data_IF_400301365209
#
_entry.id   IF_400301365209
#
_cell.length_a   1.000
_cell.length_b   1.000
_cell.length_c   1.000
_cell.angle_alpha   90.00
_cell.angle_beta   90.00
_cell.angle_gamma   90.00
#
_symmetry.space_group_name_H-M   'P 1'
#
loop_
_entity.id
_entity.type
_entity.pdbx_description
1 polymer ?
#
# COMPACT_ATOMS: atom_id res chain seq x y z
N UNK A 1 28.86 -23.23 -10.97
CA UNK A 1 27.34 -22.26 -10.55
C UNK A 1 27.25 -21.77 -11.97
N UNK A 2 26.21 -22.26 -13.16
CA UNK A 2 25.92 -21.74 -14.35
C UNK A 2 25.31 -20.83 -14.30
N UNK A 3 25.88 -19.90 -15.21
CA UNK A 3 25.58 -18.42 -15.69
C UNK A 3 23.81 -17.96 -15.42
N UNK A 4 23.03 -18.97 -15.91
CA UNK A 4 21.80 -18.79 -15.24
C UNK A 4 21.40 -18.80 -13.85
N UNK A 5 22.08 -19.47 -12.96
CA UNK A 5 21.92 -19.06 -11.87
C UNK A 5 22.32 -17.48 -11.12
N UNK A 6 23.09 -16.91 -11.57
CA UNK A 6 23.60 -15.93 -11.39
C UNK A 6 22.57 -14.70 -11.82
N UNK A 7 22.01 -14.76 -13.00
CA UNK A 7 21.06 -13.98 -13.48
C UNK A 7 19.62 -14.12 -12.57
N UNK A 8 19.65 -15.64 -12.10
CA UNK A 8 18.04 -15.84 -11.85
C UNK A 8 18.42 -14.86 -9.58
N UNK A 9 19.60 -15.36 -9.37
CA UNK A 9 19.46 -14.67 -7.88
C UNK A 9 19.94 -12.88 -7.69
N UNK A 10 19.73 -12.36 -9.29
CA UNK A 10 20.46 -10.84 -9.77
C UNK A 10 18.37 -10.40 -9.89
N UNK A 11 17.68 -11.35 -10.68
CA UNK A 11 16.19 -10.92 -10.87
C UNK A 11 15.80 -11.25 -9.70
N UNK A 12 15.98 -11.39 -8.26
CA UNK A 12 15.41 -11.91 -7.44
C UNK A 12 15.46 -10.64 -6.15
N UNK A 13 16.72 -9.95 -6.67
CA UNK A 13 16.91 -8.39 -6.01
C UNK A 13 15.99 -7.15 -6.40
N UNK A 14 14.85 -6.80 -5.43
CA UNK A 14 13.80 -5.74 -5.72
C UNK A 14 15.05 -4.61 -5.22
N UNK A 15 15.73 -3.82 -6.28
CA UNK A 15 16.84 -2.52 -6.29
C UNK A 15 16.16 -1.41 -6.68
N UNK A 16 16.51 -0.40 -6.22
CA UNK A 16 16.20 0.68 -6.58
C UNK A 16 17.17 1.20 -8.04
N UNK A 17 16.70 2.05 -8.63
CA UNK A 17 17.11 2.43 -10.16
C UNK A 17 19.04 2.66 -10.28
N UNK A 18 19.25 3.80 -8.56
CA UNK A 18 20.70 3.78 -9.03
C UNK A 18 21.58 3.06 -8.79
N UNK A 19 21.17 1.73 -8.15
CA UNK A 19 21.72 0.69 -7.83
C UNK A 19 22.02 -0.52 -8.81
N UNK A 20 21.61 0.07 -9.72
CA UNK A 20 21.53 -0.81 -11.14
C UNK A 20 22.80 -0.24 -11.80
N UNK A 21 22.97 0.74 -11.51
CA UNK A 21 24.67 1.06 -12.03
C UNK A 21 25.15 0.60 -11.77
N UNK A 22 26.07 0.34 -10.35
CA UNK A 22 27.01 -0.33 -9.22
C UNK A 22 27.09 -1.70 -9.92
N UNK A 23 25.40 -2.15 -10.00
CA UNK A 23 25.69 -3.61 -10.30
C UNK A 23 25.84 -4.13 -11.77
N UNK A 24 25.47 -3.33 -12.84
CA UNK A 24 25.52 -3.39 -14.04
C UNK A 24 26.89 -3.07 -14.60
N UNK A 25 27.53 -2.20 -13.44
CA UNK A 25 29.31 -2.03 -13.60
C UNK A 25 29.84 -3.34 -13.56
N UNK A 26 29.28 -3.81 -12.17
CA UNK A 26 30.13 -5.04 -11.70
C UNK A 26 29.69 -6.23 -12.68
N UNK A 27 28.71 -6.23 -13.14
CA UNK A 27 28.15 -7.44 -13.95
C UNK A 27 29.39 -7.08 -15.59
N UNK A 28 29.13 -5.53 -15.63
CA UNK A 28 30.08 -5.83 -16.94
C UNK A 28 31.62 -5.92 -17.03
N UNK A 29 32.20 -6.10 -15.69
CA UNK A 29 34.03 -5.77 -15.44
C UNK A 29 33.81 -7.29 -15.06
N UNK A 30 32.97 -8.12 -14.67
CA UNK A 30 32.52 -9.56 -14.67
C UNK A 30 32.26 -10.31 -15.81
N UNK A 31 31.50 -10.17 -16.47
CA UNK A 31 31.46 -10.62 -18.33
C UNK A 31 32.75 -10.02 -18.85
N UNK A 32 33.27 -8.67 -18.65
CA UNK A 32 34.52 -8.57 -19.41
C UNK A 32 35.58 -9.45 -19.32
N UNK A 33 35.51 -9.58 -18.28
CA UNK A 33 37.08 -10.73 -17.22
C UNK A 33 36.44 -12.40 -17.56
N UNK A 34 35.02 -12.75 -17.70
CA UNK A 34 34.90 -14.02 -18.11
C UNK A 34 35.28 -14.14 -19.48
N UNK A 35 34.86 -13.23 -20.51
CA UNK A 35 35.56 -13.49 -21.77
C UNK A 35 37.44 -13.10 -22.03
N UNK A 36 37.95 -12.92 -21.28
CA UNK A 36 39.27 -12.46 -21.29
C UNK A 36 40.18 -13.95 -20.92
N UNK A 37 39.54 -14.36 -19.57
CA UNK A 37 40.62 -15.28 -19.61
C UNK A 37 39.85 -16.59 -19.11
N UNK A 38 38.72 -17.28 -18.80
CA UNK A 38 37.99 -18.30 -18.84
C UNK A 38 38.29 -18.95 -17.19
N UNK A 39 38.42 -17.96 -16.55
CA UNK A 39 38.78 -18.50 -15.34
C UNK A 39 37.66 -18.31 -14.17
N UNK A 40 36.98 -19.85 -13.96
CA UNK A 40 36.45 -20.37 -12.86
C UNK A 40 36.68 -19.58 -11.24
N UNK A 41 38.31 -19.95 -10.77
CA UNK A 41 38.73 -19.73 -10.09
C UNK A 41 38.10 -18.02 -9.49
N UNK A 42 38.24 -17.39 -10.53
CA UNK A 42 38.21 -15.94 -10.39
C UNK A 42 36.30 -15.26 -9.51
N UNK A 43 36.26 -16.17 -11.00
CA UNK A 43 34.10 -15.99 -10.68
C UNK A 43 34.14 -16.85 -9.31
N UNK A 44 34.49 -17.68 -8.98
CA UNK A 44 34.07 -18.47 -7.25
C UNK A 44 34.63 -17.78 -6.70
N UNK A 45 36.05 -16.91 -6.77
CA UNK A 45 36.45 -15.65 -5.76
C UNK A 45 35.39 -14.97 -5.81
N UNK A 46 35.05 -14.17 -6.79
CA UNK A 46 33.82 -13.11 -6.87
C UNK A 46 32.89 -13.49 -6.15
N UNK A 47 32.37 -14.42 -6.42
CA UNK A 47 30.75 -14.53 -6.38
C UNK A 47 31.11 -14.87 -4.76
N UNK A 48 32.28 -15.31 -4.35
CA UNK A 48 32.60 -16.02 -2.84
C UNK A 48 32.50 -15.12 -1.83
N UNK A 49 33.16 -13.65 -2.78
CA UNK A 49 33.63 -12.23 -2.21
C UNK A 49 32.09 -11.46 -1.69
N UNK A 50 31.64 -11.31 -3.36
CA UNK A 50 30.24 -10.69 -2.78
C UNK A 50 29.24 -11.59 -1.67
N UNK A 51 29.38 -12.34 -1.73
CA UNK A 51 28.63 -13.54 -0.63
C UNK A 51 29.08 -13.11 1.14
N UNK A 52 30.16 -13.11 0.81
CA UNK A 52 31.46 -13.12 2.27
C UNK A 52 31.65 -12.16 2.53
N UNK A 53 31.41 -11.16 2.08
CA UNK A 53 31.77 -9.53 2.44
C UNK A 53 30.49 -9.08 2.59
N UNK A 54 29.10 -9.80 2.88
CA UNK A 54 27.88 -9.14 2.55
C UNK A 54 27.74 -8.18 2.05
N UNK A 55 28.05 -7.92 0.62
CA UNK A 55 27.56 -6.54 -0.09
C UNK A 55 26.32 -6.30 -0.39
N UNK A 56 25.66 -7.24 -0.42
CA UNK A 56 23.78 -7.34 -0.07
C UNK A 56 23.12 -7.06 1.58
N UNK A 57 24.28 -6.56 2.17
CA UNK A 57 24.23 -6.37 3.63
C UNK A 57 24.82 -5.20 3.98
N UNK A 58 25.16 -4.01 3.40
CA UNK A 58 24.91 -2.93 3.46
C UNK A 58 23.33 -3.09 3.63
N UNK A 59 23.10 -2.68 5.16
CA UNK A 59 21.79 -3.00 5.47
C UNK A 59 20.93 -0.98 5.05
N UNK A 60 20.43 -0.93 3.84
CA UNK A 60 19.99 0.05 3.53
C UNK A 60 19.53 0.48 4.27
N UNK A 61 19.27 1.55 4.62
CA UNK A 61 19.21 2.74 5.98
C UNK A 61 17.52 3.01 5.14
N UNK A 62 16.44 3.13 5.32
CA UNK A 62 14.87 3.33 4.60
C UNK A 62 15.21 4.20 5.90
N UNK A 63 14.90 5.56 5.34
CA UNK A 63 14.97 6.96 5.18
C UNK A 63 13.19 7.15 4.99
N UNK A 64 12.90 7.32 6.78
CA UNK A 64 10.90 7.24 6.55
C UNK A 64 10.95 9.28 7.28
N UNK A 65 10.51 9.79 6.43
CA UNK A 65 9.81 11.11 6.74
C UNK A 65 7.72 10.95 7.48
N UNK A 66 8.13 11.68 8.25
CA UNK A 66 6.68 11.54 8.86
C UNK A 66 6.42 13.25 8.76
N UNK A 67 5.17 13.52 8.42
CA UNK A 67 4.86 15.07 8.48
C UNK A 67 3.33 14.94 8.88
N UNK A 68 2.96 15.04 10.51
CA UNK A 68 2.11 15.68 11.23
C UNK A 68 2.19 16.40 12.00
N UNK A 69 1.27 17.53 12.27
CA UNK A 69 0.89 18.59 13.11
C UNK A 69 0.66 17.16 15.11
N UNK A 70 0.57 16.78 14.64
CA UNK A 70 -0.11 15.49 16.12
C UNK A 70 0.70 14.77 16.29
N UNK A 71 1.48 15.42 17.45
CA UNK A 71 2.86 14.61 18.29
C UNK A 71 2.57 13.54 18.88
N UNK A 72 1.62 13.24 19.55
CA UNK A 72 1.07 11.50 19.77
C UNK A 72 1.20 10.80 19.14
N UNK A 73 0.45 10.95 17.93
CA UNK A 73 0.41 9.73 16.60
C UNK A 73 2.10 9.65 15.99
N UNK A 74 2.75 11.07 15.86
CA UNK A 74 4.42 10.56 15.40
C UNK A 74 5.01 9.91 16.40
N UNK A 75 4.81 9.91 17.78
CA UNK A 75 5.45 9.32 18.58
C UNK A 75 5.42 7.81 18.59
N UNK A 76 3.63 7.44 18.27
CA UNK A 76 3.43 6.39 18.47
C UNK A 76 3.88 5.31 17.48
N UNK A 77 3.98 6.24 15.57
CA UNK A 77 4.27 5.50 14.84
C UNK A 77 5.40 4.76 14.84
N UNK A 78 6.64 6.07 15.48
CA UNK A 78 7.92 6.14 15.27
C UNK A 78 8.51 4.71 15.82
N UNK A 79 7.72 4.70 17.53
CA UNK A 79 7.72 3.37 18.09
C UNK A 79 7.81 2.39 17.54
N UNK A 80 6.45 2.51 17.03
CA UNK A 80 6.09 0.84 15.82
C UNK A 80 6.99 0.49 15.05
N UNK A 81 7.53 1.93 13.95
CA UNK A 81 8.76 1.35 12.96
C UNK A 81 9.46 1.08 13.84
N UNK A 82 10.07 1.53 14.71
CA UNK A 82 11.53 0.98 15.63
C UNK A 82 11.21 -0.63 15.57
N UNK A 83 10.48 -1.10 16.24
CA UNK A 83 9.99 -2.58 17.05
C UNK A 83 9.95 -3.38 15.59
N UNK A 84 9.53 -3.05 14.61
CA UNK A 84 9.69 -4.21 13.27
C UNK A 84 11.14 -4.00 12.56
N UNK A 85 11.79 -2.66 12.07
CA UNK A 85 13.04 -2.88 11.12
C UNK A 85 14.09 -2.47 11.87
N UNK A 86 15.26 -2.86 12.11
CA UNK A 86 16.39 -2.80 12.68
C UNK A 86 17.25 -1.66 11.65
N UNK A 87 16.64 -1.24 10.52
CA UNK A 87 17.32 -0.66 9.25
C UNK A 87 16.16 0.56 8.95
N UNK A 88 16.03 1.39 9.91
CA UNK A 88 15.31 2.42 9.51
C UNK A 88 15.12 4.29 10.11
N UNK A 89 15.34 4.76 9.20
CA UNK A 89 15.71 5.79 10.25
C UNK A 89 14.18 7.11 10.25
N UNK A 90 13.65 7.44 11.33
CA UNK A 90 12.80 7.89 11.11
C UNK A 90 13.10 9.79 11.66
N UNK A 91 12.45 10.74 10.54
CA UNK A 91 12.42 11.98 11.17
C UNK A 91 10.84 12.10 10.58
N UNK A 92 10.76 13.23 11.93
CA UNK A 92 8.97 13.72 12.02
C UNK A 92 9.42 14.57 11.88
N UNK A 93 8.45 16.10 11.03
CA UNK A 93 8.99 17.75 10.77
C UNK A 93 7.07 17.88 11.08
N UNK A 94 6.65 19.06 11.77
CA UNK A 94 5.31 19.68 11.68
C UNK A 94 5.53 20.12 10.15
N UNK A 95 3.53 20.55 10.12
CA UNK A 95 3.57 21.37 8.99
C UNK A 95 3.92 22.88 9.40
N UNK A 96 4.98 23.86 8.69
CA UNK A 96 5.60 25.31 9.26
C UNK A 96 5.63 25.71 7.94
N UNK A 97 4.51 27.13 8.29
CA UNK A 97 4.67 28.57 7.58
C UNK A 97 5.70 29.01 7.23
N UNK A 98 6.68 29.24 7.27
CA UNK A 98 7.80 29.24 7.30
C UNK A 98 9.00 28.66 6.97
N UNK A 99 9.21 27.26 6.69
CA UNK A 99 10.17 26.29 6.50
C UNK A 99 9.39 25.03 5.56
N UNK A 100 9.67 25.72 4.11
CA UNK A 100 9.18 24.45 3.53
C UNK A 100 9.84 22.72 3.28
N UNK A 101 8.69 22.05 3.53
CA UNK A 101 8.61 20.57 3.96
C UNK A 101 9.79 20.30 3.11
N UNK A 102 9.62 20.93 1.49
CA UNK A 102 10.75 20.37 0.46
C UNK A 102 11.93 20.25 0.65
N UNK A 103 12.75 21.52 1.29
CA UNK A 103 14.08 21.48 1.92
C UNK A 103 14.27 19.86 2.51
N UNK A 104 13.52 19.44 3.45
CA UNK A 104 13.83 17.97 4.10
C UNK A 104 14.06 16.40 3.51
N UNK A 105 14.03 16.65 2.33
CA UNK A 105 13.56 15.75 1.25
C UNK A 105 15.03 15.01 0.78
N UNK A 106 16.04 15.90 1.26
CA UNK A 106 17.63 14.75 0.68
C UNK A 106 17.35 13.25 1.22
N UNK A 107 17.56 12.10 0.13
CA UNK A 107 17.64 10.68 0.91
C UNK A 107 16.48 9.82 1.53
N UNK A 108 15.46 10.65 1.04
CA UNK A 108 13.92 9.96 1.73
C UNK A 108 13.50 8.89 1.14
N UNK A 109 13.12 7.66 1.59
CA UNK A 109 12.59 6.42 0.71
C UNK A 109 10.98 6.89 0.56
N UNK A 110 10.07 6.78 1.97
CA UNK A 110 8.81 6.94 2.02
C UNK A 110 8.52 7.89 2.74
N UNK A 111 7.43 8.77 2.39
CA UNK A 111 7.15 9.94 3.50
C UNK A 111 5.47 9.65 4.15
N UNK A 112 5.62 9.35 5.21
CA UNK A 112 4.05 9.84 5.36
C UNK A 112 3.60 10.71 5.91
N UNK A 113 2.55 11.51 5.55
CA UNK A 113 1.27 12.54 5.20
C UNK A 113 0.31 12.76 5.96
N UNK A 114 0.33 13.38 6.71
CA UNK A 114 -0.88 13.96 7.18
C UNK A 114 -1.97 14.66 6.37
N UNK A 115 -3.17 14.64 6.10
CA UNK A 115 -3.91 15.32 5.02
C UNK A 115 -4.51 16.57 5.87
N UNK A 116 -4.17 16.97 6.53
CA UNK A 116 -5.08 17.83 7.54
C UNK A 116 -3.94 18.81 7.86
N UNK A 117 -2.89 18.90 6.96
CA UNK A 117 -1.81 19.66 7.07
C UNK A 117 -2.59 21.38 7.76
N UNK A 118 -1.78 22.09 8.84
CA UNK A 118 -2.20 23.25 8.74
C UNK A 118 -1.93 24.58 7.65
N UNK A 119 -0.54 24.01 6.95
CA UNK A 119 0.10 25.68 7.03
C UNK A 119 0.64 25.26 5.52
N UNK A 120 1.37 23.81 5.29
CA UNK A 120 1.51 23.43 4.04
C UNK A 120 0.41 23.03 2.66
N UNK A 121 0.11 23.41 1.67
CA UNK A 121 -0.74 22.42 0.86
C UNK A 121 -0.11 21.35 0.50
N UNK A 122 -1.06 20.44 0.31
CA UNK A 122 -1.21 18.67 0.77
C UNK A 122 -0.90 18.64 -0.79
N UNK A 123 -1.54 18.70 -1.48
CA UNK A 123 -0.95 18.85 -3.11
C UNK A 123 0.07 19.61 -3.50
N UNK A 124 0.90 20.15 -3.52
CA UNK A 124 2.65 21.05 -3.44
C UNK A 124 3.30 19.86 -2.62
N UNK A 125 3.00 19.34 -1.75
CA UNK A 125 3.58 18.37 -1.33
C UNK A 125 3.69 17.30 -1.70
N UNK A 126 2.49 16.51 -2.03
CA UNK A 126 2.55 15.52 -2.98
C UNK A 126 2.82 15.48 -4.32
N UNK A 127 2.55 16.66 -4.78
CA UNK A 127 3.59 16.95 -6.32
C UNK A 127 4.98 16.90 -6.51
N UNK A 128 5.76 17.49 -5.43
CA UNK A 128 7.07 17.34 -5.05
C UNK A 128 7.53 15.98 -5.04
N UNK A 129 6.87 14.84 -3.57
CA UNK A 129 7.26 13.66 -3.76
C UNK A 129 7.13 13.21 -4.83
N UNK A 130 6.23 12.85 -5.90
CA UNK A 130 6.10 12.27 -7.03
C UNK A 130 6.98 12.68 -7.96
N UNK A 131 7.66 13.95 -7.62
CA UNK A 131 8.65 14.23 -9.27
C UNK A 131 9.95 13.25 -8.32
N UNK A 132 10.06 13.47 -7.17
CA UNK A 132 10.97 12.45 -6.32
C UNK A 132 10.99 11.53 -6.51
N UNK A 133 10.26 10.83 -6.78
CA UNK A 133 9.72 9.03 -6.90
C UNK A 133 9.63 8.91 -4.95
N UNK A 134 9.69 9.32 -4.41
CA UNK A 134 9.12 9.54 -3.04
C UNK A 134 7.62 8.41 -2.86
N UNK A 135 8.15 7.40 -2.09
CA UNK A 135 6.82 6.46 -1.94
C UNK A 135 5.94 7.31 -0.59
N UNK A 136 4.73 7.33 -1.54
CA UNK A 136 4.21 8.52 -0.15
C UNK A 136 2.93 7.76 0.73
N UNK A 137 2.27 7.57 1.62
CA UNK A 137 1.03 7.59 2.65
C UNK A 137 0.79 8.40 3.28
N UNK A 138 -0.54 8.57 2.92
CA UNK A 138 -1.47 9.53 3.52
C UNK A 138 -1.70 9.01 5.09
N UNK A 139 -2.01 10.03 5.82
CA UNK A 139 -2.74 9.55 7.26
C UNK A 139 -4.16 10.58 7.00
N UNK A 140 -5.22 9.65 7.67
CA UNK A 140 -6.40 9.97 7.68
C UNK A 140 -6.83 9.65 9.21
N UNK A 141 -7.50 11.28 9.59
CA UNK A 141 -7.92 10.85 11.11
C UNK A 141 -10.01 10.61 10.78
N UNK A 142 -10.06 11.07 9.62
CA UNK A 142 -11.92 10.66 9.27
C UNK A 142 -11.95 10.82 7.81
N UNK A 143 -12.62 9.99 7.23
CA UNK A 143 -12.66 9.96 5.95
C UNK A 143 -13.84 10.56 5.38
N UNK A 144 -15.20 10.85 6.12
CA UNK A 144 -15.96 11.58 5.87
C UNK A 144 -15.69 13.17 6.01
N UNK A 145 -15.02 13.82 6.72
CA UNK A 145 -14.60 15.05 7.31
C UNK A 145 -13.64 15.43 6.29
N UNK A 146 -12.71 14.35 5.69
CA UNK A 146 -11.69 15.17 4.72
C UNK A 146 -11.80 14.44 3.30
N UNK A 147 -13.07 13.82 2.86
CA UNK A 147 -13.23 13.21 1.61
C UNK A 147 -12.68 13.82 0.28
N UNK A 148 -12.99 15.43 0.44
CA UNK A 148 -12.38 16.34 -0.63
C UNK A 148 -11.20 16.40 -0.76
N UNK A 149 -10.25 16.22 0.14
CA UNK A 149 -8.79 16.67 0.21
C UNK A 149 -8.47 15.33 -0.38
N UNK A 150 -8.89 14.26 0.67
CA UNK A 150 -8.60 12.57 0.38
C UNK A 150 -8.27 12.15 -1.30
N UNK A 151 -9.53 12.53 -1.73
CA UNK A 151 -10.19 12.13 -3.29
C UNK A 151 -8.93 12.83 -4.25
N UNK A 152 -8.38 14.25 -3.57
CA UNK A 152 -7.76 15.29 -4.35
C UNK A 152 -6.15 14.57 -4.31
N UNK A 153 -6.00 14.14 -3.25
CA UNK A 153 -4.57 13.36 -2.79
C UNK A 153 -4.47 12.28 -3.28
N UNK A 154 -5.30 11.63 -3.62
CA UNK A 154 -5.23 10.13 -4.65
C UNK A 154 -5.53 10.16 -5.83
N UNK A 155 -5.50 11.72 -6.54
CA UNK A 155 -5.04 11.64 -7.71
C UNK A 155 -3.23 11.66 -8.44
N UNK A 156 -2.25 11.94 -7.03
CA UNK A 156 -1.55 11.44 -7.16
C UNK A 156 -0.65 10.54 -6.80
N UNK A 157 -1.30 9.64 -7.27
CA UNK A 157 -0.61 8.02 -6.88
C UNK A 157 -0.03 7.39 -5.83
N UNK A 158 -0.49 7.83 -4.80
CA UNK A 158 0.26 7.71 -3.49
C UNK A 158 0.16 5.99 -3.50
N UNK A 159 1.07 5.56 -2.84
CA UNK A 159 1.23 3.81 -2.30
C UNK A 159 0.44 3.53 -1.49
N UNK A 160 0.06 4.57 -0.41
CA UNK A 160 -1.17 3.58 0.76
C UNK A 160 -1.68 5.19 1.34
N UNK A 161 -2.79 4.15 2.44
CA UNK A 161 -3.65 5.46 3.13
C UNK A 161 -3.69 4.51 4.37
N UNK A 162 -3.28 5.43 5.29
CA UNK A 162 -3.68 4.72 6.81
C UNK A 162 -4.35 5.55 7.80
N UNK A 163 -5.27 4.93 8.29
CA UNK A 163 -6.47 5.33 9.31
C UNK A 163 -5.69 5.82 10.76
N UNK A 164 -5.89 7.03 11.19
CA UNK A 164 -5.28 7.20 12.48
C UNK A 164 -5.84 6.46 13.87
N UNK A 165 -6.66 5.81 13.77
CA UNK A 165 -7.66 5.14 14.55
C UNK A 165 -7.23 3.97 14.13
N UNK A 166 -6.29 3.44 13.47
CA UNK A 166 -6.49 1.83 13.19
C UNK A 166 -5.35 1.39 14.13
N UNK A 167 -5.58 0.01 14.50
CA UNK A 167 -4.89 -1.14 15.25
C UNK A 167 -3.68 -0.68 15.72
N UNK A 168 -3.12 -0.96 16.23
CA UNK A 168 -1.11 -1.30 15.84
C UNK A 168 -0.34 -2.65 15.07
N UNK A 169 -1.11 -3.68 14.92
CA UNK A 169 -0.62 -4.46 14.48
C UNK A 169 -1.41 -4.72 13.16
N UNK A 170 -2.48 -4.08 12.67
CA UNK A 170 -3.04 -3.46 11.35
C UNK A 170 -2.00 -2.56 10.83
N UNK A 171 -1.63 -1.36 11.80
CA UNK A 171 -0.42 -0.64 11.23
C UNK A 171 0.84 -1.16 10.99
N UNK A 172 1.36 -2.66 11.64
CA UNK A 172 2.14 -3.22 11.41
C UNK A 172 2.21 -3.88 10.14
N UNK A 173 1.58 -4.03 10.00
CA UNK A 173 1.21 -5.47 8.88
C UNK A 173 0.94 -4.26 7.54
N UNK A 174 0.31 -3.12 7.36
CA UNK A 174 0.45 -2.29 6.05
C UNK A 174 2.06 -2.19 6.01
N UNK A 175 2.66 -1.59 7.07
CA UNK A 175 4.23 -0.87 6.63
C UNK A 175 4.79 -2.16 6.23
N UNK A 176 4.58 -3.69 6.85
CA UNK A 176 5.11 -4.53 6.09
C UNK A 176 4.89 -4.80 4.69
N UNK A 177 3.96 -4.37 4.12
CA UNK A 177 3.22 -4.75 2.82
C UNK A 177 4.56 -3.57 1.87
N UNK A 178 4.07 -2.34 2.35
CA UNK A 178 4.78 -0.53 1.88
C UNK A 178 5.98 -1.52 1.96
N UNK A 179 6.77 -1.86 2.77
CA UNK A 179 8.30 -1.90 2.84
C UNK A 179 8.79 -3.07 1.78
N UNK A 180 7.70 -4.02 1.42
CA UNK A 180 7.57 -5.09 0.42
C UNK A 180 7.96 -4.59 -1.04
N UNK A 181 7.37 -3.06 -0.95
CA UNK A 181 7.20 -2.45 -2.24
C UNK A 181 5.82 -2.80 -2.78
N UNK A 182 4.56 -3.16 -1.79
CA UNK A 182 3.20 -3.51 -2.35
C UNK A 182 2.22 -1.90 -1.64
N UNK A 183 1.39 -2.00 -2.42
CA UNK A 183 0.51 -0.46 -1.97
C UNK A 183 -0.97 -1.15 -1.18
N UNK A 184 -1.44 -0.13 -0.33
CA UNK A 184 -2.69 -0.51 0.17
C UNK A 184 -3.30 0.61 0.76
N UNK A 185 -4.88 0.21 0.84
CA UNK A 185 -5.41 1.10 0.98
C UNK A 185 -6.60 0.37 2.21
N UNK A 186 -6.86 1.53 3.11
CA UNK A 186 -8.71 0.83 4.07
C UNK A 186 -9.43 0.54 2.75
N UNK A 187 -10.56 -0.67 3.36
CA UNK A 187 -11.62 -0.79 2.67
C UNK A 187 -12.84 0.15 1.94
N UNK A 188 -12.99 0.96 3.27
CA UNK A 188 -13.61 2.32 3.06
C UNK A 188 -13.15 3.17 2.27
N UNK A 189 -11.79 3.63 2.34
CA UNK A 189 -11.39 4.32 0.76
C UNK A 189 -11.46 3.36 -0.38
N UNK A 190 -11.21 2.30 -0.34
CA UNK A 190 -11.60 1.46 -2.27
C UNK A 190 -13.18 1.68 -2.28
N UNK A 191 -14.22 1.49 -1.41
CA UNK A 191 -15.65 2.35 -1.74
C UNK A 191 -15.54 3.47 -1.73
N UNK A 192 -15.14 4.38 -1.09
CA UNK A 192 -15.09 5.79 -1.63
C UNK A 192 -14.69 6.45 -2.99
N UNK A 193 -14.00 5.29 -3.61
CA UNK A 193 -13.09 5.96 -5.32
C UNK A 193 -14.29 4.88 -5.85
N UNK A 194 -14.54 4.13 -5.48
CA UNK A 194 -15.63 3.41 -6.58
C UNK A 194 -17.06 4.07 -6.37
N UNK A 195 -17.45 4.39 -5.60
CA UNK A 195 -18.44 5.62 -5.35
C UNK A 195 -18.49 6.81 -6.33
N UNK A 196 -17.66 7.28 -5.94
CA UNK A 196 -17.02 8.60 -6.93
C UNK A 196 -16.84 8.21 -8.39
N UNK A 197 -16.36 6.84 -8.83
CA UNK A 197 -16.38 6.50 -10.47
C UNK A 197 -17.41 6.31 -10.66
N UNK A 198 -18.64 5.84 -9.86
CA UNK A 198 -19.85 5.36 -10.30
C UNK A 198 -20.47 6.40 -10.42
N UNK A 199 -20.73 7.87 -9.64
CA UNK A 199 -20.65 9.01 -9.53
C UNK A 199 -20.68 9.56 -11.10
N UNK A 200 -19.62 9.31 -11.56
CA UNK A 200 -19.10 9.77 -12.92
C UNK A 200 -19.62 9.03 -14.19
N UNK A 201 -20.04 8.34 -14.28
CA UNK A 201 -20.73 7.08 -15.14
C UNK A 201 -22.05 7.00 -15.10
N UNK A 202 -23.14 7.52 -15.51
CA UNK A 202 -24.68 7.40 -15.41
C UNK A 202 -24.90 6.03 -14.52
N UNK A 203 -25.83 5.66 -14.11
CA UNK A 203 -26.06 4.31 -13.17
C UNK A 203 -26.57 3.36 -14.04
N UNK A 204 -25.94 2.68 -14.48
CA UNK A 204 -25.92 1.20 -14.96
C UNK A 204 -27.18 0.75 -13.64
N UNK A 205 -28.42 0.68 -14.09
CA UNK A 205 -29.24 0.04 -13.48
C UNK A 205 -28.86 -1.66 -12.52
N UNK A 206 -28.56 -1.76 -11.23
CA UNK A 206 -27.54 -2.94 -10.63
C UNK A 206 -28.38 -3.75 -11.02
N UNK A 207 -27.54 -4.38 -12.01
CA UNK A 207 -28.11 -5.81 -12.49
C UNK A 207 -28.12 -7.28 -11.17
N UNK A 208 -29.46 -7.43 -10.97
CA UNK A 208 -28.78 -8.68 -10.35
C UNK A 208 -27.99 -10.10 -10.53
N UNK A 209 -27.30 -10.27 -9.57
CA UNK A 209 -26.25 -11.62 -10.55
C UNK A 209 -27.88 -12.78 -10.76
N UNK A 210 -27.47 -13.58 -11.69
CA UNK A 210 -27.96 -14.62 -11.75
C UNK A 210 -28.56 -15.42 -10.52
N UNK A 211 -29.31 -16.28 -10.38
CA UNK A 211 -29.14 -16.32 -9.54
C UNK A 211 -29.04 -18.34 -9.04
N UNK A 212 -28.40 -18.61 -10.09
CA UNK A 212 -27.59 -19.40 -10.32
C UNK A 212 -26.16 -19.51 -9.86
N UNK A 213 -25.97 -18.25 -9.44
CA UNK A 213 -24.47 -17.96 -9.09
C UNK A 213 -24.77 -17.54 -7.42
N UNK A 214 -25.46 -16.38 -6.87
CA UNK A 214 -26.25 -16.01 -5.81
C UNK A 214 -27.30 -16.52 -5.43
N UNK A 215 -27.58 -16.86 -4.00
CA UNK A 215 -29.00 -16.79 -3.58
C UNK A 215 -29.76 -16.05 -3.59
N UNK A 216 -30.80 -15.46 -2.89
CA UNK A 216 -30.96 -14.16 -2.72
C UNK A 216 -30.79 -13.52 -0.99
N UNK A 217 -30.25 -14.39 -0.24
CA UNK A 217 -29.92 -14.04 0.66
C UNK A 217 -28.34 -13.56 0.92
N UNK A 218 -27.52 -14.42 -0.13
CA UNK A 218 -26.56 -14.03 -0.25
C UNK A 218 -26.15 -12.67 -0.90
N UNK A 219 -27.07 -12.42 -1.90
CA UNK A 219 -27.59 -11.43 -2.36
C UNK A 219 -27.98 -9.82 -1.80
N UNK A 220 -28.79 -10.28 -0.57
CA UNK A 220 -29.18 -9.12 -0.02
C UNK A 220 -27.67 -8.84 1.58
N UNK A 221 -27.44 -9.71 1.56
CA UNK A 221 -25.47 -9.40 2.25
C UNK A 221 -24.94 -8.93 1.39
N UNK A 222 -24.48 -9.05 0.22
CA UNK A 222 -23.41 -8.64 -0.53
C UNK A 222 -23.69 -7.07 -1.00
N UNK A 223 -25.10 -6.81 -0.54
CA UNK A 223 -25.37 -5.20 -1.06
C UNK A 223 -25.37 -4.55 0.56
N UNK A 224 -25.53 -5.29 1.76
CA UNK A 224 -25.20 -4.79 2.82
C UNK A 224 -23.94 -4.72 3.68
N UNK A 225 -22.75 -5.60 2.67
CA UNK A 225 -21.94 -5.45 2.23
C UNK A 225 -20.83 -4.20 1.84
N UNK A 226 -21.94 -3.92 0.95
CA UNK A 226 -21.37 -3.18 -0.76
C UNK A 226 -21.65 -1.11 0.41
N UNK A 227 -22.70 -1.83 1.95
CA UNK A 227 -23.24 -0.33 2.04
C UNK A 227 -21.85 0.02 3.15
N UNK A 228 -20.66 -0.96 3.31
CA UNK A 228 -19.71 -0.64 4.28
C UNK A 228 -19.92 -1.35 5.68
N UNK A 229 -21.55 -2.22 5.58
CA UNK A 229 -21.70 -2.06 7.12
C UNK A 229 -20.60 -3.84 7.79
N UNK A 230 -20.40 -3.74 8.95
CA UNK A 230 -20.23 -5.00 9.85
C UNK A 230 -21.06 -6.06 9.77
N UNK A 231 -20.60 -7.03 10.01
CA UNK A 231 -21.67 -8.41 10.01
C UNK A 231 -22.51 -7.75 11.10
N UNK A 232 -22.26 -7.34 12.41
CA UNK A 232 -23.31 -6.81 13.82
C UNK A 232 -24.46 -6.32 13.18
N UNK A 233 -24.14 -4.75 12.06
CA UNK A 233 -24.93 -4.26 11.52
C UNK A 233 -25.82 -4.92 10.51
N UNK A 234 -24.98 -5.58 9.55
CA UNK A 234 -26.03 -6.84 8.44
C UNK A 234 -27.05 -7.46 9.27
N UNK A 235 -26.69 -8.48 10.76
CA UNK A 235 -27.46 -8.89 11.29
C UNK A 235 -28.51 -8.65 12.10
N UNK A 236 -28.49 -7.04 12.50
CA UNK A 236 -29.53 -6.47 12.35
C UNK A 236 -30.71 -5.89 11.74
N UNK A 237 -29.81 -5.65 10.06
CA UNK A 237 -30.69 -5.17 9.10
C UNK A 237 -31.57 -6.07 8.75
N UNK A 238 -30.93 -7.66 8.51
CA UNK A 238 -31.53 -8.90 8.17
C UNK A 238 -31.95 -9.75 9.01
N UNK A 239 -32.58 -9.53 9.97
CA UNK A 239 -32.76 -9.71 10.99
C UNK A 239 -32.66 -11.62 11.57
N UNK A 240 -31.04 -11.62 11.16
CA UNK A 240 -29.97 -12.90 11.50
C UNK A 240 -29.36 -12.57 12.37
N UNK A 241 -29.06 -14.02 12.82
CA UNK A 241 -27.73 -14.03 14.07
C UNK A 241 -26.82 -13.40 13.19
N UNK A 242 -25.41 -12.89 14.10
CA UNK A 242 -24.28 -12.25 13.46
C UNK A 242 -23.48 -13.47 12.78
N UNK A 243 -23.89 -14.79 13.57
CA UNK A 243 -22.78 -16.14 12.88
C UNK A 243 -23.64 -16.70 11.83
N UNK A 244 -24.95 -16.70 11.56
CA UNK A 244 -25.40 -16.73 10.18
C UNK A 244 -24.90 -16.13 9.17
N UNK A 245 -24.92 -14.46 9.45
CA UNK A 245 -24.29 -13.51 8.52
C UNK A 245 -23.08 -14.08 8.08
N UNK A 246 -22.16 -14.51 9.26
CA UNK A 246 -20.68 -14.96 8.53
C UNK A 246 -20.84 -16.30 7.85
N UNK A 247 -21.38 -17.14 7.73
CA UNK A 247 -21.86 -18.02 7.41
C UNK A 247 -22.03 -17.71 5.74
N UNK A 248 -22.98 -16.85 5.62
CA UNK A 248 -23.34 -16.10 4.08
C UNK A 248 -22.38 -15.15 3.80
N UNK A 249 -21.60 -14.72 4.34
CA UNK A 249 -20.43 -14.12 4.09
C UNK A 249 -19.20 -14.90 3.57
N UNK A 250 -19.26 -15.87 4.33
CA UNK A 250 -17.98 -17.37 4.20
C UNK A 250 -18.43 -17.80 2.21
N UNK A 251 -19.78 -18.36 2.51
CA UNK A 251 -20.23 -18.64 1.54
C UNK A 251 -20.13 -17.49 0.29
N UNK A 252 -20.77 -16.45 0.18
CA UNK A 252 -20.79 -15.82 -1.18
C UNK A 252 -19.20 -15.30 -1.73
N UNK A 253 -18.01 -15.41 -0.29
CA UNK A 253 -16.70 -15.33 -0.67
C UNK A 253 -16.13 -15.94 -1.54
N UNK A 254 -16.07 -17.38 -1.51
CA UNK A 254 -16.05 -18.74 -2.32
C UNK A 254 -17.08 -18.59 -2.95
N UNK A 255 -18.52 -18.54 -3.48
CA UNK A 255 -18.83 -18.35 -4.56
C UNK A 255 -18.32 -17.33 -5.76
N UNK A 256 -17.99 -16.27 -5.21
CA UNK A 256 -17.33 -14.83 -5.94
C UNK A 256 -15.69 -15.45 -6.42
N UNK A 257 -15.35 -16.73 -5.66
CA UNK A 257 -14.20 -16.64 -6.31
C UNK A 257 -12.53 -15.88 -5.46
N UNK A 258 -13.42 -14.76 -4.80
CA UNK A 258 -12.59 -13.84 -3.98
C UNK A 258 -12.10 -14.60 -2.49
N UNK A 259 -11.11 -13.42 -1.95
CA UNK A 259 -10.51 -13.49 -0.43
C UNK A 259 -11.19 -12.98 0.82
N UNK A 260 -11.45 -11.64 0.42
CA UNK A 260 -12.02 -11.37 1.77
C UNK A 260 -13.07 -10.63 1.02
N UNK A 261 -13.87 -9.80 1.97
CA UNK A 261 -15.20 -8.79 1.77
C UNK A 261 -15.20 -7.93 0.79
N UNK A 262 -13.31 -7.11 0.93
CA UNK A 262 -13.36 -6.17 0.07
C UNK A 262 -13.46 -6.61 -1.56
N UNK A 263 -12.92 -7.45 -1.87
CA UNK A 263 -12.46 -7.97 -3.11
C UNK A 263 -13.83 -8.98 -3.28
N UNK A 264 -14.85 -8.77 -2.59
CA UNK A 264 -16.53 -9.03 -3.17
C UNK A 264 -17.12 -7.97 -3.84
N UNK A 265 -16.99 -7.23 -2.94
CA UNK A 265 -18.13 -5.97 -3.10
C UNK A 265 -17.02 -4.72 -4.67
N UNK A 266 -15.87 -5.28 -4.52
CA UNK A 266 -15.31 -5.06 -5.68
C UNK A 266 -15.55 -5.61 -7.29
N UNK A 267 -15.61 -7.17 -6.97
CA UNK A 267 -16.01 -7.78 -7.80
C UNK A 267 -17.82 -7.62 -8.47
N UNK A 268 -18.38 -7.18 -7.36
CA UNK A 268 -19.94 -7.08 -7.61
C UNK A 268 -19.99 -5.83 -8.12
N UNK A 269 -19.43 -4.86 -8.04
CA UNK A 269 -19.42 -3.62 -8.81
C UNK A 269 -18.82 -3.55 -10.21
N UNK A 270 -17.75 -4.59 -10.51
CA UNK A 270 -16.90 -4.37 -11.74
C UNK A 270 -18.12 -5.45 -12.71
N UNK A 271 -18.96 -6.23 -11.72
CA UNK A 271 -20.08 -7.02 -12.94
C UNK A 271 -21.57 -5.97 -12.25
N UNK A 272 -21.87 -4.73 -12.30
CA UNK A 272 -23.28 -4.02 -12.04
C UNK A 272 -24.01 -4.15 -11.06
N UNK A 273 -23.36 -5.33 -9.84
CA UNK A 273 -24.02 -5.75 -9.34
C UNK A 273 -25.17 -5.24 -8.36
N UNK A 274 -24.28 -4.08 -7.54
CA UNK A 274 -24.55 -2.97 -6.86
C UNK A 274 -24.03 -1.98 -7.17
N UNK A 275 -24.36 -0.65 -6.56
CA UNK A 275 -24.30 0.34 -6.42
C UNK A 275 -23.65 0.64 -5.19
N UNK A 276 -22.02 1.20 -4.87
CA UNK A 276 -21.48 1.85 -4.15
C UNK A 276 -22.75 2.41 -3.06
N UNK A 277 -23.04 2.70 -2.33
CA UNK A 277 -23.95 3.37 -1.54
C UNK A 277 -23.80 4.51 -1.11
N UNK A 278 -23.62 5.91 -1.11
CA UNK A 278 -23.19 6.93 -0.09
C UNK A 278 -23.55 6.69 1.14
N UNK A 279 -22.81 6.71 2.41
CA UNK A 279 -22.62 6.33 3.78
C UNK A 279 -22.89 7.77 4.12
#
# INVERSE_FOLDING_TARGET
MKFRDIIFAIRSLTIKQESYCKIFLLLHIICKSYNQHNNRAYISYLSHYIFSNNLSKERIMINILLIDDEIIFKDSLQYLLFQEINNLSVTSIESHSNHPLYKETEDIDIAFVDIGLKHDKLTDVLQHFQERRIRTVLFVSCINQQKTQLLEALTFKVDGVLLKNTEPESIRSQVKLLLNGKRFMPQSVAFLLLEEYAALNEPATAAKPPLTLLSNREWEVLENLSKGMSNREISLSLFLSENTVKNHVSTLLKKLGVKDRTSAVITAYQQGWTLVHKS
#
